data_IF_440900657533
#
_entry.id   IF_440900657533
#
_cell.length_a   1.000
_cell.length_b   1.000
_cell.length_c   1.000
_cell.angle_alpha   90.00
_cell.angle_beta   90.00
_cell.angle_gamma   90.00
#
_symmetry.space_group_name_H-M   'P 1'
#
loop_
_entity.id
_entity.type
_entity.pdbx_description
1 polymer ?
#
# COMPACT_ATOMS: atom_id res chain seq x y z
N UNK A 1 6.59 48.13 3.13
CA UNK A 1 6.96 46.63 2.85
C UNK A 1 5.25 45.76 2.52
N UNK A 2 4.78 45.87 1.44
CA UNK A 2 3.22 44.86 1.86
C UNK A 2 3.61 43.47 1.34
N UNK A 3 3.31 43.19 2.61
CA UNK A 3 3.25 41.43 2.19
C UNK A 3 2.49 40.73 1.16
N UNK A 4 2.40 40.80 0.30
CA UNK A 4 0.97 39.88 -0.34
C UNK A 4 0.96 38.40 0.21
N UNK A 5 -0.32 38.15 0.43
CA UNK A 5 -0.91 37.16 1.20
C UNK A 5 -1.57 36.42 -0.05
N UNK A 6 -0.40 35.73 -0.34
CA UNK A 6 -0.82 35.24 -1.66
C UNK A 6 -2.58 33.99 -1.29
N UNK A 7 -3.31 34.44 -2.31
CA UNK A 7 -4.75 33.37 -1.88
C UNK A 7 -4.97 32.36 -2.10
N UNK A 8 -5.18 31.21 -0.81
CA UNK A 8 -5.21 29.76 -1.01
C UNK A 8 -6.33 29.25 -1.99
N UNK A 9 -6.13 28.97 -2.76
CA UNK A 9 -6.62 28.53 -3.58
C UNK A 9 -7.77 27.51 -3.32
N UNK A 10 -8.97 27.82 -2.73
CA UNK A 10 -9.96 26.36 -2.49
C UNK A 10 -10.45 25.51 -3.85
N UNK A 11 -9.00 24.80 -4.45
CA UNK A 11 -9.61 23.92 -5.57
C UNK A 11 -10.66 23.05 -5.08
N UNK A 12 -12.31 23.23 -4.96
CA UNK A 12 -13.20 22.41 -5.33
C UNK A 12 -13.02 20.99 -5.92
N UNK A 13 -12.36 19.63 -5.03
CA UNK A 13 -11.12 18.80 -5.60
C UNK A 13 -12.78 18.00 -5.86
N UNK A 14 -12.42 17.59 -7.08
CA UNK A 14 -13.31 16.52 -8.33
C UNK A 14 -12.84 15.29 -7.76
N UNK A 15 -14.07 14.44 -7.68
CA UNK A 15 -13.73 13.18 -6.96
C UNK A 15 -14.07 12.16 -8.07
N UNK A 16 -12.63 11.80 -8.52
CA UNK A 16 -12.62 10.92 -9.38
C UNK A 16 -12.82 9.46 -8.91
N UNK A 17 -13.86 8.96 -9.12
CA UNK A 17 -14.18 7.02 -9.29
C UNK A 17 -14.21 6.59 -10.49
N UNK A 18 -13.09 5.64 -10.72
CA UNK A 18 -12.69 4.50 -11.98
C UNK A 18 -13.90 3.32 -11.73
N UNK A 19 -14.40 3.33 -12.37
CA UNK A 19 -15.74 2.41 -12.39
C UNK A 19 -14.43 1.08 -13.77
N UNK A 20 -13.94 -0.12 -12.69
CA UNK A 20 -13.46 -0.98 -13.78
C UNK A 20 -14.06 -1.88 -13.56
N UNK A 21 -15.53 -1.68 -13.71
CA UNK A 21 -16.35 -2.80 -13.90
C UNK A 21 -16.76 -3.03 -15.47
N UNK A 22 -16.75 -2.00 -15.87
CA UNK A 22 -17.02 -2.23 -17.56
C UNK A 22 -15.45 -3.00 -18.90
N UNK A 23 -15.94 -4.00 -19.14
CA UNK A 23 -15.17 -4.47 -19.83
C UNK A 23 -14.26 -3.72 -21.14
N UNK A 24 -15.31 -2.91 -21.54
CA UNK A 24 -14.83 -1.85 -22.61
C UNK A 24 -13.93 -1.16 -22.37
N UNK A 25 -13.78 -0.50 -21.26
CA UNK A 25 -13.30 0.65 -20.48
C UNK A 25 -11.83 -0.20 -19.55
N UNK A 26 -10.78 -0.97 -20.19
CA UNK A 26 -10.34 -1.68 -18.98
C UNK A 26 -9.14 -1.15 -18.07
N UNK A 27 -9.27 -0.12 -17.19
CA UNK A 27 -8.39 0.23 -16.83
C UNK A 27 -7.05 0.79 -17.50
N UNK A 28 -7.50 0.95 -18.98
CA UNK A 28 -6.34 1.52 -19.92
C UNK A 28 -5.92 2.84 -19.44
N UNK A 29 -6.37 3.87 -18.95
CA UNK A 29 -6.07 5.62 -19.06
C UNK A 29 -5.33 5.89 -18.21
N UNK A 30 -4.42 4.62 -17.39
CA UNK A 30 -3.23 4.85 -16.74
C UNK A 30 -2.41 4.43 -16.92
N UNK A 31 -1.89 2.80 -17.99
CA UNK A 31 -1.03 1.74 -18.00
C UNK A 31 -0.01 2.47 -18.92
N UNK A 32 -0.75 3.01 -19.91
CA UNK A 32 0.12 3.21 -21.52
C UNK A 32 0.62 4.41 -21.74
N UNK A 33 -0.05 5.77 -20.86
CA UNK A 33 0.81 7.52 -20.88
C UNK A 33 2.15 7.28 -20.38
N UNK A 34 3.16 7.64 -20.57
CA UNK A 34 4.18 7.81 -19.95
C UNK A 34 4.30 8.74 -18.64
N UNK A 35 3.43 9.34 -18.30
CA UNK A 35 2.95 10.17 -17.03
C UNK A 35 2.98 9.87 -15.78
N UNK A 36 2.42 8.35 -15.66
CA UNK A 36 1.26 8.10 -14.42
C UNK A 36 2.34 7.70 -13.10
N UNK A 37 3.53 8.38 -12.95
CA UNK A 37 4.53 8.61 -11.73
C UNK A 37 3.95 10.00 -11.04
N UNK A 38 4.04 10.72 -11.72
CA UNK A 38 3.64 12.11 -11.64
C UNK A 38 2.21 12.80 -11.05
N UNK A 39 1.36 12.00 -10.99
CA UNK A 39 0.23 12.25 -10.54
C UNK A 39 -0.36 12.40 -8.51
N UNK A 40 0.44 11.41 -8.26
CA UNK A 40 0.92 11.70 -6.49
C UNK A 40 1.92 11.83 -6.05
N UNK A 41 1.85 12.75 -5.46
CA UNK A 41 3.37 13.36 -5.09
C UNK A 41 3.47 12.85 -3.37
N UNK A 42 4.05 11.58 -3.45
CA UNK A 42 4.39 11.45 -1.73
C UNK A 42 5.19 12.21 -1.11
N UNK A 43 4.91 12.22 -0.03
CA UNK A 43 5.46 13.23 1.14
C UNK A 43 6.91 12.07 1.22
N UNK A 44 8.14 12.68 1.44
CA UNK A 44 9.18 12.84 1.75
C UNK A 44 10.10 13.25 2.96
N UNK A 45 10.36 12.99 4.31
CA UNK A 45 10.33 11.85 4.74
C UNK A 45 8.84 11.35 5.14
N UNK A 46 8.50 10.27 4.81
CA UNK A 46 7.43 9.19 5.05
C UNK A 46 6.82 9.29 6.70
N UNK A 47 5.67 10.28 6.95
CA UNK A 47 5.62 9.86 8.36
C UNK A 47 4.76 8.74 8.89
N UNK A 48 5.74 7.76 8.99
CA UNK A 48 5.00 6.31 9.28
C UNK A 48 5.86 6.08 11.09
N UNK A 49 4.60 6.16 11.86
CA UNK A 49 4.68 4.82 12.53
C UNK A 49 4.90 3.85 13.11
N UNK A 50 6.43 3.42 12.89
CA UNK A 50 6.30 1.77 13.11
C UNK A 50 5.71 1.25 14.36
N UNK A 51 5.47 1.55 15.11
CA UNK A 51 4.04 0.69 16.19
C UNK A 51 2.62 1.02 15.67
N UNK A 52 2.39 1.89 15.26
CA UNK A 52 0.63 2.23 14.73
C UNK A 52 0.55 1.26 13.61
N UNK A 53 1.54 0.45 12.96
CA UNK A 53 1.81 -0.29 11.81
C UNK A 53 1.26 -2.13 12.70
N UNK A 54 1.76 -2.44 13.61
CA UNK A 54 1.25 -3.18 14.55
C UNK A 54 -0.06 -3.66 15.16
N UNK A 55 -0.13 -2.05 15.95
CA UNK A 55 -1.12 -2.24 17.22
C UNK A 55 -2.57 -1.48 16.54
N UNK A 56 -2.81 -0.78 15.07
CA UNK A 56 -3.61 -0.20 15.03
C UNK A 56 -4.60 -0.95 14.15
N UNK A 57 -4.49 -2.37 13.62
CA UNK A 57 -5.49 -3.28 12.62
C UNK A 57 -6.69 -3.80 13.99
N UNK A 58 -7.34 -2.99 13.75
CA UNK A 58 -8.86 -3.14 13.95
C UNK A 58 -9.33 -4.37 12.92
N UNK A 59 -9.73 -5.49 13.41
CA UNK A 59 -10.59 -6.36 12.40
C UNK A 59 -11.89 -6.01 13.26
N UNK A 60 -13.00 -6.01 11.87
CA UNK A 60 -14.07 -5.74 12.09
C UNK A 60 -14.63 -7.03 12.50
N UNK A 61 -14.84 -7.13 13.87
CA UNK A 61 -15.51 -8.02 15.03
C UNK A 61 -14.73 -8.10 15.71
N UNK A 62 -13.79 -7.84 16.78
CA UNK A 62 -13.17 -8.40 18.11
C UNK A 62 -11.63 -8.02 17.92
N UNK A 63 -11.43 -7.55 19.14
CA UNK A 63 -9.96 -7.64 19.74
C UNK A 63 -8.63 -7.47 18.89
N UNK A 64 -7.83 -6.49 19.47
CA UNK A 64 -6.98 -6.30 18.47
C UNK A 64 -5.34 -7.32 18.65
N UNK A 65 -5.74 -8.10 17.41
CA UNK A 65 -4.49 -9.04 17.60
C UNK A 65 -3.54 -8.70 16.74
N UNK A 66 -2.41 -8.87 17.52
CA UNK A 66 -1.21 -8.44 16.50
C UNK A 66 -1.13 -9.20 15.72
N UNK A 67 -1.08 -8.42 14.34
CA UNK A 67 -0.73 -9.33 12.92
C UNK A 67 0.13 -10.12 12.69
N UNK A 68 0.10 -11.61 11.89
CA UNK A 68 0.71 -12.55 12.21
C UNK A 68 1.73 -11.88 11.01
N UNK A 69 1.77 -10.94 10.14
CA UNK A 69 2.87 -10.84 9.05
C UNK A 69 3.29 -9.43 9.58
N UNK A 70 4.47 -8.34 9.48
CA UNK A 70 4.39 -7.37 9.64
C UNK A 70 4.70 -6.81 7.94
N UNK A 71 4.39 -5.58 7.60
CA UNK A 71 4.21 -4.92 6.12
C UNK A 71 5.74 -4.69 5.78
N UNK A 72 5.89 -5.26 4.61
CA UNK A 72 7.14 -4.98 3.91
C UNK A 72 7.55 -3.35 3.27
N UNK A 73 8.42 -2.70 2.80
CA UNK A 73 8.59 -1.75 2.02
C UNK A 73 7.94 -1.07 1.14
N UNK A 74 7.58 -2.17 0.13
CA UNK A 74 6.92 -1.81 -0.81
C UNK A 74 5.50 -1.80 -0.26
N UNK A 75 4.93 -2.79 0.43
CA UNK A 75 3.59 -2.24 1.34
C UNK A 75 3.39 -1.21 1.74
N UNK A 76 4.51 -0.59 2.59
CA UNK A 76 4.08 0.62 3.19
C UNK A 76 3.91 1.82 2.43
N UNK A 77 5.19 1.61 1.47
CA UNK A 77 5.03 2.60 0.14
C UNK A 77 3.69 2.77 -0.38
N UNK A 78 3.14 1.53 -0.93
CA UNK A 78 1.28 1.57 -1.67
C UNK A 78 1.09 1.95 -0.34
N UNK A 79 0.75 1.97 1.18
CA UNK A 79 0.08 2.67 1.39
C UNK A 79 -0.30 3.95 1.49
N UNK A 80 0.39 4.57 1.46
CA UNK A 80 1.30 6.20 1.40
C UNK A 80 0.78 6.54 -0.09
N UNK A 81 0.76 5.61 -1.07
CA UNK A 81 0.50 6.00 -2.01
C UNK A 81 -1.19 5.93 -2.27
N UNK A 82 -1.86 5.18 -1.60
CA UNK A 82 -3.31 5.27 -1.47
C UNK A 82 -3.55 6.38 -0.58
N UNK A 83 -3.17 6.98 0.40
CA UNK A 83 -3.44 7.96 1.30
C UNK A 83 -3.05 9.31 0.86
N UNK A 84 -2.39 9.69 -0.25
CA UNK A 84 -1.74 10.84 -1.13
C UNK A 84 -2.72 10.74 -2.07
N UNK A 85 -2.93 9.90 -3.06
CA UNK A 85 -4.32 9.36 -4.07
C UNK A 85 -5.13 10.26 -3.72
N UNK A 86 -5.73 9.64 -2.43
CA UNK A 86 -7.35 10.03 -2.19
C UNK A 86 -6.91 11.65 -1.76
N UNK A 87 -5.92 11.82 -1.13
CA UNK A 87 -6.09 13.55 -0.99
C UNK A 87 -5.68 14.61 -1.62
N UNK A 88 -5.39 14.06 -3.20
CA UNK A 88 -5.40 14.42 -4.48
C UNK A 88 -7.03 14.44 -4.73
N UNK A 89 -7.90 13.41 -4.60
CA UNK A 89 -9.36 13.28 -4.74
C UNK A 89 -9.65 11.92 -5.62
N UNK A 90 -8.59 11.04 -5.86
CA UNK A 90 -8.18 9.83 -6.66
C UNK A 90 -8.79 8.56 -5.78
N UNK A 91 -9.70 7.72 -5.88
CA UNK A 91 -9.87 6.85 -5.89
C UNK A 91 -10.17 6.08 -6.25
N UNK A 92 -8.91 5.00 -6.60
CA UNK A 92 -9.06 4.54 -7.33
C UNK A 92 -8.71 2.87 -7.56
N UNK A 93 -9.05 1.86 -7.74
CA UNK A 93 -9.07 0.12 -8.00
C UNK A 93 -7.71 -0.11 -7.36
N UNK A 94 -7.96 -1.03 -6.13
CA UNK A 94 -6.59 -1.40 -5.94
C UNK A 94 -5.64 -2.21 -6.53
N UNK A 95 -6.30 -2.82 -7.59
CA UNK A 95 -5.25 -3.53 -9.60
C UNK A 95 -4.52 -2.01 -9.61
N UNK A 96 -4.97 -1.18 -10.09
CA UNK A 96 -4.13 0.43 -10.68
C UNK A 96 -3.21 0.81 -9.66
N UNK A 97 -3.62 1.23 -8.36
CA UNK A 97 -3.11 1.62 -7.99
C UNK A 97 -1.74 0.74 -7.39
N UNK A 98 -2.10 -0.13 -6.95
CA UNK A 98 -0.67 -1.78 -7.14
C UNK A 98 -0.18 -1.51 -8.69
N UNK A 99 -0.10 -1.42 -9.75
CA UNK A 99 0.74 -1.19 -10.52
C UNK A 99 1.24 0.14 -10.81
N UNK A 100 0.59 1.72 -10.32
CA UNK A 100 1.12 2.69 -10.25
C UNK A 100 2.41 2.66 -9.38
N UNK A 101 2.16 2.15 -7.85
CA UNK A 101 3.03 2.30 -6.81
C UNK A 101 4.28 1.47 -7.27
N UNK A 102 4.13 0.29 -8.18
CA UNK A 102 4.91 -0.78 -8.85
C UNK A 102 5.91 -0.10 -9.22
N UNK A 103 5.27 0.52 -10.37
CA UNK A 103 6.22 1.51 -11.47
C UNK A 103 6.86 2.75 -10.98
N UNK A 104 6.11 3.51 -9.75
CA UNK A 104 6.91 4.61 -9.12
C UNK A 104 8.04 3.74 -8.24
N UNK A 105 7.67 2.93 -7.33
CA UNK A 105 8.69 2.07 -6.59
C UNK A 105 9.92 1.89 -7.13
N UNK A 106 10.28 1.52 -8.62
CA UNK A 106 11.16 0.78 -9.49
C UNK A 106 12.19 2.30 -9.77
N UNK A 107 11.70 3.63 -9.83
CA UNK A 107 12.27 4.60 -10.30
C UNK A 107 12.46 5.70 -8.84
N UNK A 108 11.77 5.21 -7.95
CA UNK A 108 12.19 5.62 -6.49
C UNK A 108 13.88 5.89 -6.23
N UNK A 109 14.61 7.23 -5.70
CA UNK A 109 16.28 7.13 -5.95
C UNK A 109 16.03 6.02 -4.30
N UNK A 110 17.47 5.41 -4.14
CA UNK A 110 17.95 4.32 -3.26
C UNK A 110 17.24 4.92 -1.80
N UNK A 111 18.15 6.19 -1.26
CA UNK A 111 17.75 6.74 0.07
C UNK A 111 16.48 6.81 0.18
N UNK A 112 15.39 6.86 -0.50
CA UNK A 112 13.71 6.34 0.03
C UNK A 112 13.31 5.20 -0.13
N UNK A 113 14.02 4.32 -0.87
CA UNK A 113 13.79 2.99 -1.04
C UNK A 113 14.15 2.09 0.69
N UNK A 114 15.46 2.75 1.04
CA UNK A 114 15.95 3.05 2.29
C UNK A 114 15.61 2.83 3.33
N UNK A 115 14.87 4.11 3.63
CA UNK A 115 13.82 4.89 4.94
C UNK A 115 12.84 3.70 4.91
N UNK A 116 12.28 3.41 3.64
CA UNK A 116 10.63 2.33 3.99
C UNK A 116 11.47 0.94 4.31
N UNK A 117 12.93 0.72 3.86
CA UNK A 117 13.11 -0.64 4.59
C UNK A 117 13.51 -0.45 5.87
N UNK A 118 13.79 0.42 6.44
CA UNK A 118 14.42 1.29 7.80
C UNK A 118 12.88 0.69 8.46
N UNK A 119 12.11 1.75 8.41
CA UNK A 119 10.42 1.47 8.78
C UNK A 119 10.35 0.07 8.83
N UNK A 120 9.62 -0.44 7.86
CA UNK A 120 9.67 -1.77 7.73
C UNK A 120 10.83 -3.05 8.84
N UNK A 121 11.48 -2.69 8.67
CA UNK A 121 12.61 -3.42 9.51
C UNK A 121 12.39 -3.03 11.32
N UNK A 122 12.29 -1.71 11.44
CA UNK A 122 11.77 -1.86 13.27
C UNK A 122 10.07 -2.10 13.46
N UNK A 123 9.38 -1.92 12.66
CA UNK A 123 8.23 -2.70 12.35
C UNK A 123 8.38 -3.82 12.80
N UNK A 124 9.00 -5.12 12.17
CA UNK A 124 9.65 -6.21 12.29
C UNK A 124 9.92 -6.76 13.78
N UNK A 125 11.11 -5.87 13.96
CA UNK A 125 11.98 -6.10 15.32
C UNK A 125 10.99 -6.20 16.57
N UNK A 126 9.94 -4.54 16.85
CA UNK A 126 9.00 -4.94 17.45
C UNK A 126 7.83 -5.66 17.59
N UNK A 127 7.64 -6.17 16.55
CA UNK A 127 6.35 -7.20 16.39
C UNK A 127 7.41 -8.40 17.46
N UNK A 128 8.90 -8.74 16.76
CA UNK A 128 9.22 -10.23 17.52
C UNK A 128 9.59 -9.94 18.51
N UNK A 129 9.67 -8.69 19.48
CA UNK A 129 9.33 -8.39 20.55
C UNK A 129 8.49 -8.82 21.80
N UNK A 130 7.14 -8.08 20.59
CA UNK A 130 5.57 -8.41 21.60
C UNK A 130 4.76 -10.07 21.15
N UNK A 131 5.67 -10.78 20.19
CA UNK A 131 5.34 -12.23 20.23
C UNK A 131 6.56 -12.82 19.84
N UNK A 132 7.47 -13.01 20.90
CA UNK A 132 8.33 -13.99 21.04
C UNK A 132 7.56 -15.50 19.55
N UNK A 133 8.71 -16.34 18.95
CA UNK A 133 8.32 -17.72 18.37
C UNK A 133 7.57 -18.43 18.73
N UNK A 134 6.90 -18.87 19.28
CA UNK A 134 6.33 -20.43 19.82
C UNK A 134 6.49 -21.13 18.54
N UNK A 135 7.44 -22.26 18.70
CA UNK A 135 7.98 -23.59 17.99
C UNK A 135 7.34 -23.79 17.73
N UNK A 136 5.47 -23.83 17.37
CA UNK A 136 5.15 -24.80 16.92
C UNK A 136 5.46 -24.30 15.16
N UNK A 137 6.34 -25.26 14.68
CA UNK A 137 6.26 -25.47 13.06
C UNK A 137 4.84 -26.54 13.18
N UNK A 138 3.14 -25.68 12.47
CA UNK A 138 2.79 -27.26 12.47
C UNK A 138 3.50 -27.93 11.01
N UNK A 139 3.53 -28.89 11.21
CA UNK A 139 3.95 -29.60 9.96
C UNK A 139 3.17 -29.70 9.16
N UNK A 140 3.27 -29.03 7.81
CA UNK A 140 2.07 -29.00 6.62
C UNK A 140 1.82 -30.35 6.51
N UNK A 141 0.61 -30.63 6.49
CA UNK A 141 0.07 -31.82 6.42
C UNK A 141 0.46 -31.64 4.92
N UNK A 142 0.63 -33.06 4.00
CA UNK A 142 1.11 -33.34 2.94
C UNK A 142 -0.89 -33.23 2.14
N UNK A 143 -0.58 -31.77 1.31
CA UNK A 143 -1.99 -31.66 0.76
C UNK A 143 -2.38 -33.06 -0.12
N UNK A 144 -3.37 -33.56 -0.11
CA UNK A 144 -4.18 -34.86 -0.75
C UNK A 144 -4.50 -34.01 -1.99
N UNK A 145 -3.44 -34.22 -3.26
CA UNK A 145 -3.65 -34.27 -4.18
C UNK A 145 -4.93 -35.03 -5.08
N UNK A 146 -5.88 -34.50 -5.52
CA UNK A 146 -7.18 -35.22 -6.03
C UNK A 146 -6.43 -34.81 -7.19
N UNK A 147 -6.25 -35.93 -8.12
CA UNK A 147 -6.08 -36.19 -9.20
C UNK A 147 -7.54 -36.39 -10.23
N UNK A 148 -8.35 -35.83 -10.84
CA UNK A 148 -9.23 -36.11 -11.54
C UNK A 148 -8.62 -36.61 -12.84
N UNK A 149 -8.77 -38.26 -12.64
CA UNK A 149 -8.86 -39.34 -14.18
C UNK A 149 -10.04 -38.75 -15.02
N UNK A 150 -9.18 -38.30 -16.33
CA UNK A 150 -10.67 -37.72 -17.59
C UNK A 150 -10.82 -39.20 -17.49
N UNK A 151 -12.52 -39.22 -17.59
CA UNK A 151 -13.51 -40.40 -18.16
C UNK A 151 -13.14 -39.85 -19.65
N UNK A 152 -12.63 -41.27 -19.96
CA UNK A 152 -13.17 -41.60 -21.52
C UNK A 152 -14.15 -41.92 -21.97
#
# INVERSE_FOLDING_TARGET
MNLIMEPEIDRKREHIFLDSSDPSMPNQVFLDDPISPSIVKLPFPPHIDPYKLITDRKQDGGMSRIPARTPNAFILYRKIFIESARKEGYHLPMTVISSMASKSWKHEPDNVKEEYKKISKQAFEIRKQLIPKTSRKKKREKWNFVSFSNKS
#
